data_IF_792875384196
#
_entry.id   IF_792875384196
#
_cell.length_a   1.000
_cell.length_b   1.000
_cell.length_c   1.000
_cell.angle_alpha   90.00
_cell.angle_beta   90.00
_cell.angle_gamma   90.00
#
_symmetry.space_group_name_H-M   'P 1'
#
loop_
_entity.id
_entity.type
_entity.pdbx_description
1 polymer ?
#
# COMPACT_ATOMS: atom_id res chain seq x y z
N UNK A 1 -10.58 -0.18 -15.00
CA UNK A 1 -11.11 -0.66 -13.15
C UNK A 1 -11.85 -2.05 -13.16
N UNK A 2 -13.30 -2.34 -14.43
CA UNK A 2 -13.89 -3.21 -14.65
C UNK A 2 -13.04 -4.56 -14.83
N UNK A 3 -11.88 -4.47 -15.73
CA UNK A 3 -11.46 -5.93 -15.78
C UNK A 3 -11.18 -6.56 -14.62
N UNK A 4 -10.23 -5.56 -13.78
CA UNK A 4 -9.80 -5.39 -11.99
C UNK A 4 -10.56 -6.46 -11.35
N UNK A 5 -11.61 -5.68 -11.29
CA UNK A 5 -12.97 -5.83 -10.71
C UNK A 5 -13.37 -7.34 -11.17
N UNK A 6 -14.01 -7.81 -12.35
CA UNK A 6 -13.73 -9.07 -13.16
C UNK A 6 -13.18 -10.10 -12.28
N UNK A 7 -11.63 -10.12 -12.26
CA UNK A 7 -10.63 -10.42 -12.00
C UNK A 7 -10.59 -11.12 -10.09
N UNK A 8 -11.30 -9.71 -9.65
CA UNK A 8 -11.36 -9.78 -8.19
C UNK A 8 -12.56 -10.73 -7.96
N UNK A 9 -13.66 -10.60 -8.69
CA UNK A 9 -14.74 -11.51 -8.45
C UNK A 9 -14.82 -12.48 -8.54
N UNK A 10 -13.91 -13.27 -9.05
CA UNK A 10 -13.92 -14.42 -9.73
C UNK A 10 -12.88 -15.13 -8.66
N UNK A 11 -12.14 -14.59 -8.00
CA UNK A 11 -10.84 -14.87 -7.11
C UNK A 11 -11.73 -14.74 -6.21
N UNK A 12 -12.65 -14.32 -5.20
CA UNK A 12 -13.83 -14.36 -4.41
C UNK A 12 -13.98 -15.70 -4.36
N UNK A 13 -15.15 -15.71 -5.90
CA UNK A 13 -15.98 -16.81 -5.82
C UNK A 13 -15.34 -17.94 -6.10
N UNK A 14 -13.61 -18.18 -6.08
CA UNK A 14 -12.91 -19.30 -5.86
C UNK A 14 -12.72 -19.87 -4.62
N UNK A 15 -13.13 -19.12 -3.18
CA UNK A 15 -13.14 -19.19 -1.87
C UNK A 15 -11.85 -18.07 -1.34
N UNK A 16 -11.71 -16.99 -2.15
CA UNK A 16 -10.85 -16.63 -0.93
C UNK A 16 -11.32 -14.88 -0.58
N UNK A 17 -11.45 -14.66 0.41
CA UNK A 17 -12.52 -13.70 1.47
C UNK A 17 -11.54 -12.11 1.20
N UNK A 18 -12.23 -11.34 0.83
CA UNK A 18 -11.89 -9.95 0.74
C UNK A 18 -11.65 -9.18 2.12
N UNK A 19 -10.33 -9.22 2.48
CA UNK A 19 -10.05 -8.70 3.24
C UNK A 19 -9.51 -6.57 3.71
N UNK A 20 -9.31 -6.43 2.79
CA UNK A 20 -9.18 -4.50 2.50
C UNK A 20 -9.61 -4.61 0.72
N UNK A 21 -10.16 -3.41 0.79
CA UNK A 21 -10.33 -2.45 -0.64
C UNK A 21 -10.19 -1.02 -0.62
N UNK A 22 -9.43 -0.22 -1.70
CA UNK A 22 -9.26 1.19 -1.74
C UNK A 22 -9.82 1.49 -3.21
N UNK A 23 -9.21 2.64 -3.67
CA UNK A 23 -9.65 3.50 -4.82
C UNK A 23 -9.60 2.73 -5.68
N UNK A 24 -7.93 1.98 -6.26
CA UNK A 24 -7.25 0.73 -7.20
C UNK A 24 -7.51 -0.26 -7.34
N UNK A 25 -7.64 -0.84 -5.78
CA UNK A 25 -7.46 -2.24 -5.70
C UNK A 25 -8.13 -2.54 -4.62
N UNK A 26 -7.94 -4.44 -4.30
CA UNK A 26 -8.73 -4.71 -3.27
C UNK A 26 -8.04 -6.14 -3.06
N UNK A 27 -7.45 -6.71 -1.41
CA UNK A 27 -6.99 -7.68 -1.08
C UNK A 27 -7.96 -8.93 -0.60
N UNK A 28 -7.65 -9.69 -1.19
CA UNK A 28 -7.53 -10.69 -0.23
C UNK A 28 -6.83 -11.78 0.44
N UNK A 29 -7.36 -12.33 1.13
CA UNK A 29 -6.81 -13.81 2.02
C UNK A 29 -6.66 -14.40 1.01
N UNK A 30 -5.38 -15.47 0.47
CA UNK A 30 -5.24 -16.26 -0.41
C UNK A 30 -5.19 -17.90 0.64
N UNK A 31 -6.56 -18.34 0.18
CA UNK A 31 -6.92 -19.69 0.41
C UNK A 31 -7.33 -20.01 1.93
N UNK A 32 -6.88 -20.83 3.38
CA UNK A 32 -7.16 -20.89 4.14
C UNK A 32 -6.96 -19.80 5.16
N UNK A 33 -7.31 -19.55 6.49
CA UNK A 33 -6.82 -18.28 7.10
C UNK A 33 -5.70 -18.08 7.98
N UNK A 34 -4.82 -19.55 7.88
CA UNK A 34 -3.82 -19.51 8.78
C UNK A 34 -2.48 -19.74 7.43
N UNK A 35 -2.65 -19.42 6.41
CA UNK A 35 -1.70 -19.52 5.21
C UNK A 35 -1.50 -18.02 5.19
N UNK A 36 0.12 -17.65 6.01
CA UNK A 36 0.32 -16.04 6.07
C UNK A 36 0.62 -15.21 4.62
N UNK A 37 -0.23 -15.55 3.48
CA UNK A 37 -0.74 -14.85 2.28
C UNK A 37 -1.92 -14.47 1.96
N UNK A 38 -1.69 -13.37 1.35
CA UNK A 38 -2.81 -12.45 0.24
C UNK A 38 -2.63 -11.89 -1.06
N UNK A 39 -3.50 -12.14 -1.80
CA UNK A 39 -3.74 -11.27 -3.35
C UNK A 39 -4.08 -10.18 -3.47
N UNK A 40 -3.09 -9.03 -3.91
CA UNK A 40 -3.74 -7.95 -4.42
C UNK A 40 -4.15 -7.86 -5.69
N UNK A 41 -5.18 -7.13 -5.55
CA UNK A 41 -5.42 -7.45 -7.38
C UNK A 41 -6.08 -6.07 -7.52
N UNK A 42 -5.26 -5.56 -8.64
CA UNK A 42 -5.84 -3.70 -9.01
C UNK A 42 -5.82 -3.37 -10.54
N UNK A 43 -5.36 -1.93 -10.81
CA UNK A 43 -5.96 -1.06 -11.95
C UNK A 43 -4.53 -0.96 -12.02
N UNK A 44 -4.02 -2.06 -13.12
CA UNK A 44 -2.46 -1.29 -13.73
C UNK A 44 -1.83 -0.17 -14.36
N UNK A 45 -3.08 0.42 -15.13
CA UNK A 45 -3.10 1.95 -15.33
C UNK A 45 -3.31 3.30 -14.69
N UNK A 46 -3.76 2.65 -13.14
CA UNK A 46 -4.21 3.96 -12.15
C UNK A 46 -3.82 3.52 -11.21
N UNK A 47 -3.47 2.60 -10.27
CA UNK A 47 -2.90 2.15 -9.24
C UNK A 47 -1.43 2.42 -8.90
N UNK A 48 -0.81 3.40 -8.32
CA UNK A 48 0.78 4.03 -8.22
C UNK A 48 1.23 2.62 -7.19
N UNK A 49 0.54 1.97 -6.20
CA UNK A 49 1.41 0.74 -6.08
C UNK A 49 1.73 0.12 -6.64
N UNK A 50 1.08 -0.18 -7.67
CA UNK A 50 2.28 -1.36 -8.52
C UNK A 50 3.82 -0.64 -9.19
N UNK A 51 3.99 0.55 -8.86
CA UNK A 51 5.41 1.02 -8.95
C UNK A 51 6.10 0.70 -7.62
N UNK A 52 5.34 1.00 -6.80
CA UNK A 52 6.06 0.66 -5.84
C UNK A 52 6.48 -0.94 -5.22
N UNK A 53 5.48 -1.76 -5.68
CA UNK A 53 5.87 -3.32 -5.64
C UNK A 53 6.92 -3.24 -6.82
N UNK A 54 7.26 -2.43 -7.74
CA UNK A 54 8.21 -2.78 -8.87
C UNK A 54 9.45 -2.23 -7.82
N UNK A 55 9.69 -1.34 -7.40
CA UNK A 55 10.27 -0.46 -6.45
C UNK A 55 11.09 -1.01 -5.00
N UNK A 56 10.39 -1.65 -4.46
CA UNK A 56 10.35 -2.99 -3.31
C UNK A 56 11.13 -4.22 -3.98
N UNK A 57 11.00 -4.84 -4.99
CA UNK A 57 11.54 -5.75 -5.69
C UNK A 57 12.97 -5.34 -5.72
N UNK A 58 13.17 -4.04 -6.71
CA UNK A 58 14.58 -3.41 -6.59
C UNK A 58 15.39 -3.26 -5.54
N UNK A 59 15.13 -3.17 -4.20
CA UNK A 59 15.53 -3.14 -2.91
C UNK A 59 15.76 -4.79 -2.47
N UNK A 60 15.06 -5.64 -2.89
CA UNK A 60 15.23 -6.88 -2.62
C UNK A 60 15.14 -7.11 -1.21
N UNK A 61 15.51 -7.74 -0.48
CA UNK A 61 15.07 -8.89 0.59
C UNK A 61 15.22 -7.32 2.06
N UNK A 62 14.62 -5.99 1.76
CA UNK A 62 14.60 -5.16 2.26
C UNK A 62 13.57 -5.78 3.58
N UNK A 63 13.35 -5.41 4.39
CA UNK A 63 12.59 -5.99 5.88
C UNK A 63 11.72 -4.99 6.20
N UNK A 64 11.53 -3.35 5.26
CA UNK A 64 10.39 -2.60 5.85
C UNK A 64 9.56 -2.14 4.66
N UNK A 65 9.97 -3.32 3.37
CA UNK A 65 9.07 -3.66 2.08
C UNK A 65 8.15 -4.73 1.90
N UNK A 66 7.14 -4.81 1.67
CA UNK A 66 6.60 -5.93 2.04
C UNK A 66 6.82 -7.57 0.89
N UNK A 67 6.96 -8.10 1.17
CA UNK A 67 7.19 -9.42 0.50
C UNK A 67 6.21 -9.72 -0.65
N UNK A 68 6.95 -9.35 -2.25
CA UNK A 68 6.23 -10.00 -3.04
C UNK A 68 6.77 -11.25 -3.83
N UNK A 69 5.87 -12.20 -3.43
CA UNK A 69 6.57 -13.41 -4.58
C UNK A 69 5.97 -13.32 -6.31
N UNK A 70 4.76 -13.37 -6.32
CA UNK A 70 4.61 -13.24 -7.53
C UNK A 70 3.87 -12.08 -8.03
N UNK A 71 4.18 -10.88 -9.17
CA UNK A 71 3.67 -10.08 -9.53
C UNK A 71 3.29 -10.11 -11.55
N UNK A 72 2.11 -10.58 -11.36
CA UNK A 72 1.25 -10.87 -12.76
C UNK A 72 0.58 -9.35 -13.02
N UNK A 73 1.00 -8.28 -14.62
CA UNK A 73 0.89 -7.17 -14.85
C UNK A 73 -0.15 -7.36 -16.14
N UNK A 74 -1.13 -7.24 -16.58
CA UNK A 74 -1.90 -7.48 -18.29
C UNK A 74 -2.14 -6.09 -18.54
N UNK A 75 -1.26 -4.89 -18.85
CA UNK A 75 -1.47 -3.87 -19.72
C UNK A 75 -2.72 -3.49 -20.06
N UNK A 76 -2.63 -4.32 -21.43
CA UNK A 76 -3.81 -4.41 -22.17
C UNK A 76 -4.87 -4.42 -21.52
N UNK A 77 -5.29 -5.63 -20.29
CA UNK A 77 -7.09 -5.37 -19.95
C UNK A 77 -6.71 -4.58 -18.47
N UNK A 78 -5.73 -3.83 -18.53
CA UNK A 78 -4.98 -2.69 -17.61
C UNK A 78 -5.79 -3.19 -15.90
N UNK A 79 -4.96 -4.63 -15.44
CA UNK A 79 -4.99 -5.31 -14.66
C UNK A 79 -3.90 -5.60 -13.68
N UNK A 80 -3.40 -6.08 -12.37
CA UNK A 80 -2.70 -6.33 -11.90
C UNK A 80 -3.04 -7.63 -10.89
N UNK A 81 -2.26 -8.84 -10.36
CA UNK A 81 -2.51 -9.75 -9.46
C UNK A 81 -0.90 -10.25 -8.80
N UNK A 82 -0.95 -9.50 -7.52
CA UNK A 82 0.53 -9.91 -6.92
C UNK A 82 0.05 -10.96 -5.61
N UNK A 83 0.68 -12.43 -5.36
CA UNK A 83 0.87 -12.75 -4.60
C UNK A 83 1.87 -12.02 -3.37
N UNK A 84 1.50 -11.87 -2.04
CA UNK A 84 2.56 -11.52 -1.13
C UNK A 84 2.10 -11.80 0.48
N UNK A 85 2.99 -11.75 1.20
CA UNK A 85 3.07 -11.67 2.77
C UNK A 85 1.51 -11.31 3.10
N UNK A 86 1.07 -12.10 4.13
CA UNK A 86 -0.01 -11.39 4.70
C UNK A 86 0.83 -10.66 5.92
N UNK A 87 0.21 -9.60 6.26
CA UNK A 87 1.07 -8.61 6.85
C UNK A 87 -0.18 -8.64 8.24
N UNK A 88 0.58 -8.12 9.88
CA UNK A 88 -0.78 -7.65 10.71
C UNK A 88 -0.62 -5.95 10.33
N UNK A 89 -1.66 -5.46 11.06
CA UNK A 89 -2.43 -4.67 11.43
C UNK A 89 -1.74 -3.99 12.93
N UNK A 90 -1.45 -5.10 13.55
CA UNK A 90 -0.48 -4.75 15.09
C UNK A 90 0.68 -5.38 15.19
N UNK A 91 1.46 -4.79 15.77
CA UNK A 91 2.76 -6.07 16.25
C UNK A 91 2.45 -6.94 17.40
N UNK A 92 3.52 -8.12 17.28
CA UNK A 92 3.04 -9.34 17.68
C UNK A 92 3.27 -9.11 19.25
N UNK A 93 4.44 -8.20 19.52
CA UNK A 93 4.09 -7.87 21.22
C UNK A 93 2.86 -6.96 22.08
N UNK A 94 2.80 -6.91 23.01
CA UNK A 94 1.46 -5.82 23.96
C UNK A 94 2.13 -4.69 23.98
N UNK A 95 3.13 -4.14 23.78
CA UNK A 95 3.87 -2.65 22.95
C UNK A 95 3.03 -1.77 22.72
N UNK A 96 1.78 -1.11 22.88
CA UNK A 96 1.67 -0.06 22.26
C UNK A 96 2.06 0.55 21.72
N UNK A 97 2.12 0.81 19.96
CA UNK A 97 2.35 1.75 19.36
C UNK A 97 1.45 1.81 18.36
N UNK A 98 1.29 3.72 18.57
CA UNK A 98 0.62 4.38 17.92
C UNK A 98 0.62 3.91 16.01
N UNK A 99 0.07 3.61 15.87
CA UNK A 99 -0.01 3.83 13.89
C UNK A 99 0.25 4.54 13.29
N UNK A 100 -0.72 5.93 14.27
CA UNK A 100 -1.46 6.99 13.72
C UNK A 100 -0.06 8.23 13.50
N UNK A 101 0.25 8.03 14.51
CA UNK A 101 1.89 8.51 15.22
C UNK A 101 3.19 8.26 14.17
N UNK A 102 3.28 7.00 14.06
CA UNK A 102 4.27 6.43 13.26
C UNK A 102 3.85 6.70 11.94
N UNK A 103 3.02 6.60 11.37
CA UNK A 103 2.12 7.07 10.22
C UNK A 103 2.85 8.30 9.86
N UNK A 104 2.31 9.26 10.35
CA UNK A 104 2.89 11.22 10.42
C UNK A 104 4.18 11.26 10.60
N UNK A 105 4.64 10.83 11.75
CA UNK A 105 6.33 10.44 11.57
C UNK A 105 7.21 10.29 10.50
N UNK A 106 6.62 9.43 9.96
CA UNK A 106 7.35 8.60 8.65
C UNK A 106 6.91 9.94 7.43
N UNK A 107 5.51 10.37 7.52
CA UNK A 107 5.08 11.45 6.71
C UNK A 107 5.99 12.72 6.90
N UNK A 108 6.00 12.76 8.06
CA UNK A 108 6.91 14.25 8.22
C UNK A 108 8.25 13.89 7.81
N UNK A 109 9.10 12.88 8.08
CA UNK A 109 10.49 12.62 7.44
C UNK A 109 10.57 12.70 5.82
N UNK A 110 9.09 12.17 4.90
CA UNK A 110 9.12 11.90 3.86
C UNK A 110 9.18 13.41 3.42
N UNK A 111 8.49 13.75 3.40
CA UNK A 111 8.25 15.83 3.27
C UNK A 111 9.22 16.41 4.21
N UNK A 112 10.83 15.93 4.41
CA UNK A 112 11.32 16.92 5.19
C UNK A 112 11.23 17.68 6.14
N UNK A 113 9.88 17.53 6.91
CA UNK A 113 9.54 18.13 8.49
C UNK A 113 10.42 18.08 9.60
N UNK A 114 10.84 16.73 9.53
CA UNK A 114 12.08 16.36 10.71
C UNK A 114 12.95 15.49 9.76
N UNK A 115 14.58 15.25 10.47
CA UNK A 115 15.27 14.70 9.93
C UNK A 115 15.29 13.21 10.20
N UNK A 116 16.18 12.49 9.68
CA UNK A 116 16.73 10.95 10.31
C UNK A 116 17.25 10.80 11.51
N UNK A 117 17.74 12.14 12.05
CA UNK A 117 18.13 11.91 13.32
C UNK A 117 17.56 11.90 13.98
N UNK A 118 16.16 13.17 13.94
CA UNK A 118 15.12 13.76 15.18
C UNK A 118 14.25 12.23 15.06
N UNK A 119 13.89 12.00 13.90
CA UNK A 119 12.99 10.73 13.86
C UNK A 119 13.26 9.57 14.16
N UNK A 120 15.02 9.18 14.83
CA UNK A 120 15.39 7.87 14.92
C UNK A 120 15.83 8.26 16.61
N UNK A 121 15.85 9.53 17.11
CA UNK A 121 15.62 9.76 18.75
C UNK A 121 14.07 9.55 18.96
N UNK A 122 13.32 10.23 18.46
CA UNK A 122 11.42 9.62 18.66
C UNK A 122 10.98 8.32 18.98
N UNK A 123 11.89 7.67 17.92
CA UNK A 123 11.22 6.12 18.46
C UNK A 123 12.55 5.18 18.88
N UNK A 124 13.67 6.05 19.68
CA UNK A 124 14.47 5.15 20.13
C UNK A 124 14.26 3.78 21.10
N UNK A 125 13.18 4.36 21.61
CA UNK A 125 12.79 3.17 22.95
C UNK A 125 12.43 2.01 21.99
N UNK A 126 11.97 2.26 20.95
CA UNK A 126 11.25 1.29 19.53
C UNK A 126 12.01 0.53 18.47
N UNK A 127 13.24 1.25 18.59
CA UNK A 127 14.00 0.94 17.65
C UNK A 127 14.60 -0.96 17.47
N UNK A 128 14.64 -1.47 19.11
CA UNK A 128 14.59 -2.92 18.67
C UNK A 128 13.32 -3.46 18.07
N UNK A 129 12.73 -3.23 18.51
CA UNK A 129 10.94 -3.67 17.80
C UNK A 129 10.68 -3.42 16.75
N UNK A 130 10.58 -2.33 16.21
CA UNK A 130 10.50 -1.80 15.09
C UNK A 130 11.62 -1.57 14.16
N UNK A 131 12.48 -1.36 14.27
CA UNK A 131 13.56 -1.42 13.13
C UNK A 131 15.22 -2.38 14.12
N UNK A 132 14.61 -3.90 13.68
CA UNK A 132 15.47 -4.88 14.44
C UNK A 132 16.94 -5.19 13.39
N UNK A 133 17.07 -4.63 12.47
CA UNK A 133 18.12 -3.94 11.70
C UNK A 133 18.66 -3.03 11.43
N UNK A 134 18.45 -2.07 12.49
CA UNK A 134 18.53 -0.77 12.61
C UNK A 134 17.92 0.42 11.46
N UNK A 135 17.82 1.28 11.44
CA UNK A 135 17.74 2.61 10.91
C UNK A 135 17.82 2.66 9.75
N UNK A 136 18.66 2.41 9.28
CA UNK A 136 19.42 2.04 7.93
C UNK A 136 18.77 1.78 6.54
N UNK A 137 18.24 0.19 6.67
CA UNK A 137 17.32 -0.40 6.18
C UNK A 137 15.90 0.33 5.94
N UNK A 138 15.46 0.76 7.17
CA UNK A 138 14.95 1.45 6.87
C UNK A 138 14.06 2.86 6.26
N UNK A 139 15.24 3.61 6.35
CA UNK A 139 16.06 5.01 5.49
C UNK A 139 16.22 4.24 4.58
N UNK A 140 16.52 3.42 3.72
CA UNK A 140 16.71 3.17 1.95
C UNK A 140 15.26 3.27 1.88
N UNK A 141 13.90 3.06 2.18
CA UNK A 141 13.35 2.66 2.07
C UNK A 141 12.30 4.22 1.29
N UNK A 142 12.42 5.14 2.78
CA UNK A 142 11.77 6.64 2.68
C UNK A 142 12.78 7.19 1.88
N UNK A 143 14.08 7.00 1.56
CA UNK A 143 14.88 7.85 0.51
C UNK A 143 13.93 7.45 -0.54
N UNK A 144 14.27 6.24 -0.99
CA UNK A 144 13.44 5.26 -1.99
C UNK A 144 12.03 6.16 -2.56
N UNK A 145 10.99 6.47 -1.19
CA UNK A 145 10.01 6.83 -1.06
C UNK A 145 9.62 8.41 -1.77
N UNK A 146 11.12 9.10 -1.44
CA UNK A 146 11.58 10.61 -1.43
C UNK A 146 11.52 10.65 -2.71
N UNK A 147 12.76 10.20 -3.40
CA UNK A 147 12.53 10.50 -4.87
C UNK A 147 11.99 9.61 -5.51
N UNK A 148 11.04 9.45 -5.30
CA UNK A 148 9.81 8.91 -6.07
C UNK A 148 8.53 9.57 -6.07
N UNK A 149 8.36 10.69 -4.81
CA UNK A 149 7.56 11.35 -4.70
C UNK A 149 7.24 12.05 -5.47
N UNK A 150 6.20 12.75 -6.24
CA UNK A 150 6.30 13.96 -7.41
C UNK A 150 5.86 15.06 -6.15
N UNK A 151 6.44 16.22 -6.26
CA UNK A 151 6.50 16.92 -5.41
C UNK A 151 5.67 18.09 -6.49
N UNK A 152 4.38 18.25 -6.04
CA UNK A 152 4.14 19.33 -6.94
C UNK A 152 4.81 20.63 -6.65
N UNK A 153 5.11 20.99 -7.74
CA UNK A 153 5.60 23.13 -7.97
C UNK A 153 4.05 23.08 -8.62
N UNK A 154 4.01 24.97 -8.37
CA UNK A 154 2.83 25.67 -8.52
C UNK A 154 2.62 25.04 -10.20
N UNK A 155 3.45 25.19 -10.96
CA UNK A 155 3.35 25.05 -12.06
C UNK A 155 2.46 23.80 -13.06
N UNK A 156 2.69 22.95 -11.87
CA UNK A 156 2.23 21.45 -12.30
C UNK A 156 0.70 21.56 -11.36
N UNK A 157 0.14 22.36 -10.85
CA UNK A 157 -1.35 22.85 -10.48
C UNK A 157 -1.79 23.44 -11.85
N UNK A 158 -1.10 24.53 -12.89
CA UNK A 158 -1.45 25.24 -13.75
C UNK A 158 -2.08 23.73 -14.88
N UNK A 159 -1.02 22.84 -15.22
CA UNK A 159 -0.85 21.53 -15.58
C UNK A 159 -2.37 21.23 -15.55
N UNK A 160 -2.61 20.61 -14.13
CA UNK A 160 -3.55 19.73 -13.79
C UNK A 160 -4.90 20.58 -14.08
N UNK A 161 -5.07 21.49 -14.36
CA UNK A 161 -6.21 22.63 -14.40
C UNK A 161 -6.14 22.69 -15.75
N UNK A 162 -5.63 22.40 -16.57
CA UNK A 162 -5.10 22.90 -17.87
C UNK A 162 -5.46 21.17 -18.50
N UNK A 163 -6.14 20.39 -17.74
CA UNK A 163 -6.58 18.67 -18.62
C UNK A 163 -5.25 17.91 -18.42
N UNK A 164 -4.19 18.43 -18.47
CA UNK A 164 -3.30 17.20 -19.16
C UNK A 164 -3.00 16.52 -17.48
N UNK A 165 -3.27 15.56 -17.80
CA UNK A 165 -3.31 13.60 -17.21
C UNK A 165 -1.74 13.43 -16.90
N UNK A 166 -1.25 14.50 -16.01
CA UNK A 166 -0.02 13.52 -14.79
C UNK A 166 -0.43 12.51 -13.82
N UNK A 167 -0.08 11.65 -14.29
CA UNK A 167 -0.07 10.31 -13.19
C UNK A 167 1.33 11.04 -12.58
N UNK A 168 0.94 11.83 -11.25
CA UNK A 168 1.52 12.24 -9.93
C UNK A 168 1.44 11.26 -9.25
N UNK A 169 2.66 10.69 -8.03
CA UNK A 169 2.60 9.79 -7.26
C UNK A 169 2.55 10.74 -5.76
N UNK A 170 1.69 11.14 -5.77
CA UNK A 170 1.31 11.40 -4.04
C UNK A 170 1.72 10.97 -2.61
N UNK A 171 2.04 11.33 -2.14
CA UNK A 171 2.13 10.83 -0.96
C UNK A 171 1.10 10.60 0.00
N UNK A 172 0.39 9.08 0.12
CA UNK A 172 -0.38 8.66 0.56
C UNK A 172 0.20 7.61 1.91
N UNK A 173 0.54 8.55 3.29
CA UNK A 173 1.08 7.77 4.49
C UNK A 173 0.13 7.81 5.51
N UNK A 174 -0.68 6.93 5.96
CA UNK A 174 -1.51 6.73 6.73
C UNK A 174 -1.65 5.51 7.36
N UNK A 175 -2.40 5.79 8.48
CA UNK A 175 -1.70 4.23 9.39
C UNK A 175 -2.50 2.76 8.54
N UNK A 176 -3.13 3.00 7.89
CA UNK A 176 -3.60 1.91 6.84
C UNK A 176 -2.63 1.08 6.05
N UNK A 177 -1.93 2.23 5.83
CA UNK A 177 -0.69 1.74 5.22
C UNK A 177 0.81 1.29 6.13
N UNK A 178 0.70 1.41 7.12
CA UNK A 178 1.69 0.77 7.84
C UNK A 178 1.25 -0.74 8.59
N UNK A 179 2.24 -1.46 8.47
CA UNK A 179 1.78 -3.00 8.97
C UNK A 179 3.42 -3.44 9.55
N UNK A 180 2.54 -4.78 9.97
CA UNK A 180 3.95 -5.16 11.17
C UNK A 180 4.25 -6.78 10.36
N UNK A 181 5.44 -6.91 9.98
CA UNK A 181 5.70 -8.06 9.82
C UNK A 181 6.31 -8.67 11.27
N UNK A 182 5.98 -9.49 12.14
CA UNK A 182 6.08 -9.62 13.20
C UNK A 182 5.91 -8.01 13.97
N UNK A 183 7.15 -7.72 14.65
CA UNK A 183 6.62 -6.17 15.42
C UNK A 183 8.09 -5.17 14.17
N UNK A 184 8.53 -5.75 13.06
CA UNK A 184 9.23 -5.02 12.13
C UNK A 184 7.95 -4.05 11.19
N UNK A 185 8.00 -2.94 11.53
CA UNK A 185 7.44 -2.21 10.72
C UNK A 185 7.80 -2.04 8.95
N UNK A 186 6.65 -2.64 8.25
CA UNK A 186 6.64 -2.15 6.81
C UNK A 186 5.65 -1.46 6.04
N UNK A 187 6.53 -0.36 5.58
CA UNK A 187 5.41 0.20 4.35
C UNK A 187 4.97 -0.65 3.53
N UNK A 188 3.80 -0.21 3.25
CA UNK A 188 2.87 -1.37 2.30
C UNK A 188 2.06 -0.54 1.17
N UNK A 189 2.15 0.80 0.63
CA UNK A 189 1.50 1.57 -0.34
C UNK A 189 1.49 3.01 0.11
N UNK A 190 2.58 3.68 0.07
CA UNK A 190 3.17 5.07 0.46
C UNK A 190 2.55 6.22 -0.67
N UNK A 191 1.65 5.72 -1.78
CA UNK A 191 1.64 6.65 -3.08
C UNK A 191 0.02 6.79 -3.19
N UNK A 192 -0.88 7.65 -3.61
CA UNK A 192 -1.53 7.62 -4.17
C UNK A 192 -1.81 8.48 -5.55
N UNK A 193 -2.49 8.26 -6.43
CA UNK A 193 -2.89 9.00 -7.52
C UNK A 193 -3.85 10.36 -7.40
N UNK A 194 -3.31 11.40 -7.54
CA UNK A 194 -4.09 13.00 -7.34
C UNK A 194 -4.64 12.82 -9.00
N UNK A 195 -4.71 12.03 -9.60
CA UNK A 195 -6.39 11.92 -10.94
C UNK A 195 -7.67 11.79 -10.04
N UNK A 196 -8.24 13.03 -10.49
CA UNK A 196 -10.09 12.66 -9.86
C UNK A 196 -10.62 11.50 -10.97
N UNK A 197 -10.15 10.40 -10.62
CA UNK A 197 -11.03 9.54 -11.84
C UNK A 197 -12.61 9.68 -11.41
N UNK A 198 -13.48 9.75 -12.61
CA UNK A 198 -14.82 10.17 -12.45
C UNK A 198 -15.35 8.36 -12.46
N UNK A 199 -14.41 7.37 -12.50
CA UNK A 199 -14.49 5.57 -12.51
C UNK A 199 -15.09 5.49 -10.87
N UNK A 200 -15.62 4.93 -10.43
CA UNK A 200 -16.28 4.07 -9.52
C UNK A 200 -14.88 3.53 -8.73
N UNK A 201 -14.42 3.52 -7.21
CA UNK A 201 -13.68 2.74 -6.81
C UNK A 201 -13.88 1.48 -6.66
N UNK A 202 -12.64 0.74 -6.77
CA UNK A 202 -13.04 -0.41 -6.24
C UNK A 202 -13.73 -1.08 -4.90
N UNK A 203 -13.41 -0.43 -4.13
CA UNK A 203 -14.85 0.00 -2.69
C UNK A 203 -15.87 -0.37 -2.91
N UNK A 204 -16.37 1.03 -4.12
CA UNK A 204 -17.48 1.00 -4.46
C UNK A 204 -18.59 -0.01 -5.34
N UNK A 205 -17.45 -0.86 -6.01
CA UNK A 205 -17.68 -2.12 -6.90
C UNK A 205 -18.17 -3.10 -5.68
N UNK A 206 -17.29 -3.32 -5.24
CA UNK A 206 -17.49 -4.20 -3.70
C UNK A 206 -19.04 -4.11 -3.10
N UNK A 207 -19.12 -3.03 -2.79
CA UNK A 207 -20.45 -2.55 -2.10
C UNK A 207 -21.34 -2.54 -2.80
N UNK A 208 -21.55 -2.19 -4.19
CA UNK A 208 -22.82 -2.47 -4.73
C UNK A 208 -23.00 -3.60 -5.54
N UNK A 209 -21.96 -4.61 -5.18
CA UNK A 209 -21.83 -6.26 -5.57
C UNK A 209 -23.33 -7.25 -5.06
N UNK A 210 -24.22 -7.57 -5.49
CA UNK A 210 -25.26 -7.88 -5.54
C UNK A 210 -24.75 -9.69 -5.16
N UNK A 211 -23.44 -10.23 -5.30
CA UNK A 211 -22.73 -11.08 -5.18
C UNK A 211 -22.20 -11.01 -4.12
N UNK A 212 -22.75 -12.15 -2.93
CA UNK A 212 -22.74 -12.39 -1.73
C UNK A 212 -21.31 -12.90 -1.28
N UNK A 213 -20.56 -13.47 -2.29
CA UNK A 213 -18.78 -13.81 -1.68
C UNK A 213 -18.66 -12.19 -2.19
N UNK A 214 -18.57 -11.53 -2.39
CA UNK A 214 -18.16 -10.00 -2.79
C UNK A 214 -18.60 -8.75 -1.54
N UNK A 215 -19.88 -9.03 -1.58
CA UNK A 215 -20.57 -8.42 -0.19
C UNK A 215 -20.46 -8.93 0.74
N UNK A 216 -20.14 -10.07 1.24
CA UNK A 216 -19.63 -9.53 2.87
C UNK A 216 -18.46 -9.27 3.12
N UNK A 217 -17.59 -8.81 2.81
CA UNK A 217 -16.93 -7.88 3.55
C UNK A 217 -16.75 -6.74 4.31
N UNK A 218 -18.11 -6.80 4.50
CA UNK A 218 -18.59 -5.18 5.32
C UNK A 218 -19.81 -6.48 6.58
N UNK A 219 -19.98 -7.88 6.40
CA UNK A 219 -20.37 -8.24 7.50
C UNK A 219 -19.95 -9.10 8.48
N UNK A 220 -18.53 -8.71 8.37
CA UNK A 220 -17.56 -9.20 9.32
C UNK A 220 -16.40 -8.72 10.23
#
# INVERSE_FOLDING_TARGET
>A
MATAYRVLKNTAKAGNAIIGAGVYSAVLQHGKPWESKVIKIGNSSADPWLDYAEFAKKLGENCHTPRIDKLYVDYHSEYYVANMEALSSEPYDDEYIDRHELAQSISDLVVGRTTKQEFAESWLEFKSVLFPWGYTTFFEVVDMIIDNTDCFTNDDVEMVEAGLEFQTRKLDLHAGNIMFRNNTVVITDPWCNCAVDDHPSMETYIEESEDKNVSNYYNN
#
